data_IF_690991863987
#
_entry.id   IF_690991863987
#
_cell.length_a   1.000
_cell.length_b   1.000
_cell.length_c   1.000
_cell.angle_alpha   90.00
_cell.angle_beta   90.00
_cell.angle_gamma   90.00
#
_symmetry.space_group_name_H-M   'P 1'
#
loop_
_entity.id
_entity.type
_entity.pdbx_description
1 polymer ?
#
# COMPACT_ATOMS: atom_id res chain seq x y z
N UNK A 1 12.79 10.87 22.16
CA UNK A 1 12.30 10.43 21.97
C UNK A 1 11.64 10.76 21.09
N UNK A 2 11.84 10.43 20.75
CA UNK A 2 11.08 10.42 19.85
C UNK A 2 10.45 10.15 19.81
N UNK A 3 10.62 9.41 19.10
CA UNK A 3 9.99 9.73 18.60
C UNK A 3 9.54 9.19 18.24
N UNK A 4 9.21 9.48 18.29
CA UNK A 4 8.79 8.84 17.51
C UNK A 4 8.33 7.87 17.28
N UNK A 5 8.05 8.22 17.27
CA UNK A 5 8.13 7.69 17.10
C UNK A 5 7.57 6.39 16.91
N UNK A 6 7.26 7.24 16.65
CA UNK A 6 6.73 6.35 16.59
C UNK A 6 6.04 5.96 16.26
N UNK A 7 6.27 6.80 16.06
CA UNK A 7 5.84 6.26 15.11
C UNK A 7 5.69 4.99 14.69
N UNK A 8 6.58 4.85 14.87
CA UNK A 8 6.97 3.71 14.15
C UNK A 8 6.26 2.53 14.11
N UNK A 9 4.52 2.93 14.07
CA UNK A 9 3.83 1.76 14.43
C UNK A 9 3.99 0.94 12.98
N UNK A 10 3.75 -0.11 12.76
CA UNK A 10 4.04 -1.01 11.51
C UNK A 10 5.06 -1.33 11.00
N UNK A 11 5.17 -1.98 10.28
CA UNK A 11 6.10 -2.28 9.33
C UNK A 11 6.50 -1.40 8.23
N UNK A 12 7.89 -0.87 7.37
CA UNK A 12 7.64 -0.42 6.21
C UNK A 12 7.80 -1.24 4.90
N UNK A 13 7.73 -0.79 3.96
CA UNK A 13 8.01 -1.66 2.78
C UNK A 13 9.60 -1.70 2.91
N UNK A 14 10.43 -2.52 2.02
CA UNK A 14 11.83 -2.89 2.18
C UNK A 14 12.09 -1.52 0.90
N UNK A 15 11.07 -1.70 -0.08
CA UNK A 15 11.40 -0.80 -1.46
C UNK A 15 9.92 -0.02 -1.16
N UNK A 16 9.90 1.60 -1.70
CA UNK A 16 8.50 2.15 -1.68
C UNK A 16 8.13 1.59 -2.59
N UNK A 17 6.90 2.32 -2.60
CA UNK A 17 5.95 2.06 -3.59
C UNK A 17 5.43 2.91 -4.15
N UNK A 18 6.33 3.28 -5.53
CA UNK A 18 5.92 4.58 -6.25
C UNK A 18 4.91 4.88 -7.56
N UNK A 19 4.45 5.86 -7.41
CA UNK A 19 3.45 5.70 -8.54
C UNK A 19 3.67 6.77 -9.65
N UNK A 20 2.95 6.83 -10.99
CA UNK A 20 3.30 8.03 -11.74
C UNK A 20 1.78 7.82 -12.51
N UNK A 21 1.95 8.72 -13.37
CA UNK A 21 0.27 9.41 -14.00
C UNK A 21 -0.91 8.96 -13.58
N UNK A 22 -0.78 9.06 -12.33
CA UNK A 22 -1.63 9.06 -11.08
C UNK A 22 -2.02 10.33 -10.29
N UNK A 23 -3.39 11.27 -10.34
CA UNK A 23 -3.26 12.23 -9.40
C UNK A 23 -4.11 12.02 -8.64
N UNK A 24 -4.65 10.71 -8.00
CA UNK A 24 -5.64 10.27 -6.90
C UNK A 24 -4.39 9.60 -5.72
N UNK A 25 -3.32 8.79 -6.20
CA UNK A 25 -2.13 8.70 -5.07
C UNK A 25 -1.26 9.17 -5.07
N UNK A 26 -0.29 9.28 -3.96
CA UNK A 26 0.66 9.76 -3.62
C UNK A 26 1.96 9.09 -4.90
N UNK A 27 2.88 10.10 -4.62
CA UNK A 27 4.04 9.66 -6.10
C UNK A 27 5.27 8.83 -5.39
N UNK A 28 4.89 8.38 -3.67
CA UNK A 28 5.57 7.83 -2.90
C UNK A 28 4.83 6.93 -1.70
N UNK A 29 4.58 5.74 -1.64
CA UNK A 29 3.98 4.85 -0.27
C UNK A 29 5.42 4.00 0.57
N UNK A 30 4.81 4.37 1.39
CA UNK A 30 5.84 3.59 2.50
C UNK A 30 5.62 2.51 3.48
N UNK A 31 4.54 2.70 3.63
CA UNK A 31 3.64 1.99 4.73
C UNK A 31 2.48 1.51 4.48
N UNK A 32 2.03 0.07 4.93
CA UNK A 32 0.80 -0.73 4.25
C UNK A 32 -0.26 0.61 4.89
N UNK A 33 -0.01 0.79 6.18
CA UNK A 33 -1.17 1.95 6.20
C UNK A 33 -1.11 3.10 5.73
N UNK A 34 -0.42 3.80 5.28
CA UNK A 34 -0.17 4.72 4.08
C UNK A 34 -0.44 4.53 2.54
N UNK A 35 -0.13 3.50 2.37
CA UNK A 35 -0.76 2.89 1.35
C UNK A 35 -2.47 2.91 1.28
N UNK A 36 -2.54 1.68 2.09
CA UNK A 36 -4.37 1.61 2.16
C UNK A 36 -5.13 2.33 2.34
N UNK A 37 -4.91 3.89 3.32
CA UNK A 37 -5.59 5.16 3.08
C UNK A 37 -5.69 6.01 1.79
N UNK A 38 -4.52 6.05 1.09
CA UNK A 38 -4.51 5.91 -0.67
C UNK A 38 -5.39 5.68 -1.25
N UNK A 39 -4.94 4.10 -1.26
CA UNK A 39 -6.08 3.43 -2.27
C UNK A 39 -7.79 3.46 -1.94
N UNK A 40 -7.62 3.64 -0.57
CA UNK A 40 -9.09 4.23 -0.59
C UNK A 40 -9.98 5.06 -1.05
N UNK A 41 -9.44 5.91 -1.58
CA UNK A 41 -9.85 7.13 -2.13
C UNK A 41 -9.94 6.53 -3.87
N UNK A 42 -9.54 5.62 -4.38
CA UNK A 42 -9.73 5.16 -5.63
C UNK A 42 -11.14 5.09 -5.69
N UNK A 43 -11.85 5.12 -6.83
CA UNK A 43 -13.53 5.13 -7.59
C UNK A 43 -13.42 3.39 -7.37
N UNK A 44 -14.79 3.56 -6.53
CA UNK A 44 -15.17 1.73 -6.01
C UNK A 44 -15.36 1.19 -7.27
N UNK A 45 -15.66 1.40 -9.00
CA UNK A 45 -15.60 0.71 -9.63
C UNK A 45 -14.04 0.02 -9.77
N UNK A 46 -13.39 0.31 -9.67
CA UNK A 46 -11.36 -0.14 -9.53
C UNK A 46 -11.28 -0.53 -8.79
N UNK A 47 -12.20 -0.54 -7.20
CA UNK A 47 -11.89 -1.06 -5.81
C UNK A 47 -12.38 -2.59 -6.46
N UNK A 48 -13.21 -2.74 -7.01
CA UNK A 48 -14.19 -4.11 -7.31
C UNK A 48 -13.35 -5.19 -8.09
N UNK A 49 -12.00 -4.72 -8.90
CA UNK A 49 -11.74 -5.79 -9.79
C UNK A 49 -10.98 -6.84 -8.84
N UNK A 50 -10.33 -7.73 -9.24
CA UNK A 50 -9.70 -8.55 -8.50
C UNK A 50 -8.41 -8.14 -7.44
N UNK A 51 -7.44 -7.93 -8.60
CA UNK A 51 -6.42 -7.14 -8.62
C UNK A 51 -6.34 -5.84 -7.54
N UNK A 52 -7.21 -4.83 -7.73
CA UNK A 52 -7.37 -3.70 -6.75
C UNK A 52 -7.69 -4.92 -5.32
N UNK A 53 -8.30 -5.70 -5.50
CA UNK A 53 -9.45 -6.52 -4.07
C UNK A 53 -8.19 -7.41 -3.05
N UNK A 54 -7.23 -7.65 -4.30
CA UNK A 54 -6.14 -8.58 -3.73
C UNK A 54 -5.04 -7.71 -2.72
N UNK A 55 -4.80 -6.26 -3.60
CA UNK A 55 -4.03 -5.02 -3.07
C UNK A 55 -4.74 -4.80 -2.05
N UNK A 56 -5.68 -4.51 -1.61
CA UNK A 56 -6.77 -3.76 -0.06
C UNK A 56 -6.58 -5.28 1.03
N UNK A 57 -6.81 -6.43 0.30
CA UNK A 57 -6.89 -7.17 1.61
C UNK A 57 -5.44 -7.47 2.09
N UNK A 58 -4.21 -7.66 1.16
CA UNK A 58 -3.11 -7.81 1.58
C UNK A 58 -2.61 -6.68 2.23
N UNK A 59 -2.94 -5.36 2.21
CA UNK A 59 -2.75 -4.06 2.60
C UNK A 59 -3.78 -4.04 4.45
N UNK A 60 -4.81 -4.64 4.01
CA UNK A 60 -5.37 -4.40 5.49
C UNK A 60 -5.04 -5.64 6.28
N UNK A 61 -4.28 -6.78 5.76
CA UNK A 61 -3.95 -7.67 6.25
C UNK A 61 -2.70 -7.58 7.54
N UNK A 62 -1.40 -6.32 6.60
CA UNK A 62 -0.82 -5.96 7.09
C UNK A 62 -0.87 -4.69 8.06
N UNK A 63 -2.04 -4.34 7.95
CA UNK A 63 -2.52 -2.99 8.68
C UNK A 63 -2.70 -3.45 10.66
N UNK A 64 -3.78 -4.66 9.71
CA UNK A 64 -4.65 -5.06 11.26
C UNK A 64 -4.02 -6.39 12.35
N UNK A 65 -3.58 -7.44 11.12
CA UNK A 65 -3.25 -8.81 11.67
C UNK A 65 -1.76 -9.37 11.98
N UNK A 66 -0.82 -8.38 11.25
CA UNK A 66 0.67 -8.76 11.31
C UNK A 66 1.05 -7.18 10.88
N UNK A 67 0.46 -6.05 12.07
CA UNK A 67 1.49 -4.95 11.71
C UNK A 67 3.02 -4.53 11.90
N UNK A 68 3.40 -5.66 12.21
CA UNK A 68 4.96 -5.33 12.38
C UNK A 68 5.86 -6.50 11.51
N UNK A 69 4.89 -7.35 10.95
CA UNK A 69 5.45 -8.29 10.15
C UNK A 69 6.44 -7.26 8.52
N UNK A 70 7.58 -7.90 8.44
CA UNK A 70 8.00 -6.73 6.93
C UNK A 70 7.93 -7.99 6.05
N UNK A 71 7.60 -9.19 5.67
CA UNK A 71 7.50 -9.88 4.95
C UNK A 71 5.88 -9.36 4.64
N UNK A 72 4.78 -9.58 5.09
CA UNK A 72 3.82 -9.72 5.45
C UNK A 72 3.78 -8.25 4.32
N UNK A 73 4.72 -7.12 4.86
CA UNK A 73 4.28 -5.58 4.41
C UNK A 73 4.78 -5.62 2.98
N UNK A 74 6.25 -6.37 3.09
CA UNK A 74 6.29 -6.85 1.32
C UNK A 74 5.86 -7.69 0.08
N UNK A 75 5.14 -8.29 0.43
CA UNK A 75 3.89 -9.10 0.36
C UNK A 75 2.61 -8.26 -0.30
N UNK A 76 2.24 -7.25 0.32
CA UNK A 76 1.20 -6.64 0.55
C UNK A 76 1.52 -5.78 -0.78
N UNK A 77 2.87 -5.26 -0.37
CA UNK A 77 3.56 -4.17 -1.82
C UNK A 77 3.60 -4.72 -2.93
N UNK A 78 4.17 -6.05 -3.38
CA UNK A 78 4.14 -6.67 -4.56
C UNK A 78 2.32 -6.81 -4.99
N UNK A 79 1.90 -6.98 -4.43
CA UNK A 79 0.18 -6.91 -4.91
C UNK A 79 -0.49 -5.47 -5.51
N UNK A 80 0.09 -4.67 -4.65
CA UNK A 80 -0.10 -3.16 -5.23
C UNK A 80 0.89 -2.82 -6.13
N UNK A 81 2.03 -2.96 -6.52
CA UNK A 81 2.79 -2.83 -7.03
C UNK A 81 2.07 -3.87 -8.43
N UNK A 82 1.04 -4.76 -8.57
CA UNK A 82 0.67 -5.64 -9.72
C UNK A 82 -0.37 -4.75 -10.27
N UNK A 83 -0.89 -4.21 -9.21
CA UNK A 83 -2.11 -3.42 -9.53
C UNK A 83 -2.07 -2.40 -10.03
N UNK A 84 -0.88 -1.57 -9.94
CA UNK A 84 -0.30 -0.91 -10.37
C UNK A 84 0.09 -0.64 -11.86
N UNK A 85 1.16 -2.04 -12.18
CA UNK A 85 1.12 -2.07 -12.97
C UNK A 85 0.01 -2.16 -14.06
N UNK A 86 -0.88 -2.60 -13.83
CA UNK A 86 -1.99 -3.18 -14.67
C UNK A 86 -2.47 -1.26 -15.21
N UNK A 87 -2.35 -0.78 -14.18
CA UNK A 87 -3.32 0.69 -14.72
C UNK A 87 -2.24 1.70 -15.26
N UNK A 88 -0.58 1.15 -15.53
CA UNK A 88 -0.08 1.75 -16.03
C UNK A 88 0.58 3.07 -14.71
N UNK A 89 0.10 2.81 -14.03
CA UNK A 89 0.69 3.96 -12.68
C UNK A 89 1.75 3.56 -11.83
N UNK A 90 2.55 2.53 -13.00
CA UNK A 90 3.44 2.21 -11.42
C UNK A 90 4.78 3.35 -12.07
N UNK A 91 5.08 3.56 -10.74
CA UNK A 91 6.39 4.26 -11.14
C UNK A 91 8.01 3.45 -10.76
#
# INVERSE_FOLDING_TARGET
MTKASASTVGATFAIPVRTRNCDVLPAKMETPTEALAAIQRLPAELLKSERWQAAVSGLTFACVTKPNDSDVANAAASELRAALLAMGWLG
#
